data_IF_137442733813
#
_entry.id   IF_137442733813
#
_cell.length_a   1.000
_cell.length_b   1.000
_cell.length_c   1.000
_cell.angle_alpha   90.00
_cell.angle_beta   90.00
_cell.angle_gamma   90.00
#
_symmetry.space_group_name_H-M   'P 1'
#
loop_
_entity.id
_entity.type
_entity.pdbx_description
1 polymer ?
#
# COMPACT_ATOMS: atom_id res chain seq x y z
N UNK A 1 -1.56 -13.86 58.40
CA UNK A 1 -0.86 -12.60 58.78
C UNK A 1 0.77 -12.62 57.70
N UNK A 2 0.88 -12.45 56.75
CA UNK A 2 0.79 -12.11 56.22
C UNK A 2 1.22 -12.14 54.23
N UNK A 3 0.24 -11.31 53.37
CA UNK A 3 -0.06 -11.85 52.48
C UNK A 3 0.78 -11.83 50.67
N UNK A 4 0.38 -13.33 49.88
CA UNK A 4 0.80 -13.08 48.92
C UNK A 4 1.56 -12.03 48.18
N UNK A 5 2.76 -11.94 47.58
CA UNK A 5 3.23 -11.23 46.31
C UNK A 5 3.25 -12.38 44.70
N UNK A 6 2.46 -12.89 44.23
CA UNK A 6 3.04 -13.28 42.97
C UNK A 6 3.49 -12.40 41.74
N UNK A 7 4.75 -12.21 41.34
CA UNK A 7 5.32 -11.18 40.82
C UNK A 7 4.63 -11.92 39.16
N UNK A 8 3.61 -11.03 38.76
CA UNK A 8 2.96 -10.82 37.75
C UNK A 8 3.79 -10.39 36.72
N UNK A 9 4.92 -11.19 36.04
CA UNK A 9 5.14 -10.43 34.66
C UNK A 9 4.48 -9.85 33.87
N UNK A 10 4.77 -9.11 32.88
CA UNK A 10 3.66 -8.41 32.29
C UNK A 10 3.03 -9.09 30.80
N UNK A 11 3.33 -10.54 30.90
CA UNK A 11 2.81 -11.54 29.61
C UNK A 11 1.19 -12.19 30.14
N UNK A 12 1.09 -12.12 31.35
CA UNK A 12 -0.03 -12.59 31.72
C UNK A 12 -1.46 -11.78 30.82
N UNK A 13 -1.34 -10.58 30.73
CA UNK A 13 -2.50 -10.16 30.23
C UNK A 13 -2.37 -10.10 28.53
N UNK A 14 -2.96 -10.88 27.97
CA UNK A 14 -3.14 -10.91 26.50
C UNK A 14 -3.30 -9.45 26.10
N UNK A 15 -2.01 -8.53 25.70
CA UNK A 15 -2.18 -7.45 25.34
C UNK A 15 -1.47 -7.14 24.35
N UNK A 16 -2.22 -5.83 23.65
CA UNK A 16 -1.79 -6.01 22.05
C UNK A 16 -0.72 -5.40 21.54
N UNK A 17 0.87 -6.01 21.00
CA UNK A 17 2.03 -5.85 20.98
C UNK A 17 2.46 -4.49 20.31
N UNK A 18 1.28 -3.91 19.19
CA UNK A 18 1.87 -2.60 18.25
C UNK A 18 1.37 -1.62 18.29
N UNK A 19 0.25 -1.13 17.97
CA UNK A 19 -0.42 -0.07 18.52
C UNK A 19 -1.07 0.18 19.67
N UNK A 20 -1.31 -0.77 20.67
CA UNK A 20 -1.67 -0.01 21.89
C UNK A 20 0.24 0.04 22.69
N UNK A 21 0.99 -0.55 22.56
CA UNK A 21 2.22 -0.21 23.46
C UNK A 21 2.54 1.53 23.06
N UNK A 22 2.52 1.77 21.86
CA UNK A 22 2.42 3.48 21.74
C UNK A 22 1.61 4.20 21.93
N UNK A 23 0.58 3.53 22.30
CA UNK A 23 -0.61 4.67 23.05
C UNK A 23 -0.95 4.73 24.49
N UNK A 24 0.14 3.87 25.13
CA UNK A 24 0.51 4.16 26.95
C UNK A 24 1.91 4.67 26.70
N UNK A 25 2.39 4.16 25.56
CA UNK A 25 3.92 5.58 26.16
C UNK A 25 3.61 6.76 25.52
N UNK A 26 3.00 7.20 25.02
CA UNK A 26 2.72 8.57 24.07
C UNK A 26 1.74 9.79 24.78
N UNK A 27 2.06 11.14 25.08
CA UNK A 27 1.30 12.02 25.52
C UNK A 27 0.16 12.12 25.19
N UNK A 28 -1.28 12.47 25.51
CA UNK A 28 -2.36 12.58 24.75
C UNK A 28 -2.01 13.47 23.11
N UNK A 29 -1.44 14.45 23.40
CA UNK A 29 -1.17 15.45 22.35
C UNK A 29 -0.67 14.71 21.09
N UNK A 30 0.55 13.82 21.49
CA UNK A 30 1.76 12.95 20.11
C UNK A 30 0.57 12.22 19.31
N UNK A 31 -0.47 10.98 20.18
CA UNK A 31 -1.56 10.35 19.97
C UNK A 31 -2.27 10.84 19.14
N UNK A 32 -3.27 12.46 19.43
CA UNK A 32 -4.07 13.15 19.03
C UNK A 32 -3.46 13.29 17.16
N UNK A 33 -1.92 13.62 17.04
CA UNK A 33 -1.30 14.25 16.12
C UNK A 33 -1.20 12.98 15.47
N UNK A 34 -0.40 12.07 15.63
CA UNK A 34 -0.21 10.85 14.94
C UNK A 34 -1.41 9.94 14.12
N UNK A 35 -2.42 10.04 15.08
CA UNK A 35 -4.02 10.01 14.35
C UNK A 35 -4.46 10.99 13.78
N UNK A 36 -3.91 11.83 13.40
CA UNK A 36 -4.72 13.55 12.81
C UNK A 36 -3.76 12.88 10.95
N UNK A 37 -2.84 12.68 11.66
CA UNK A 37 -1.77 12.45 10.51
C UNK A 37 -1.98 10.87 9.71
N UNK A 38 -2.82 9.80 10.44
CA UNK A 38 -2.93 8.21 9.94
C UNK A 38 -4.30 8.48 9.05
N UNK A 39 -5.86 9.56 9.93
CA UNK A 39 -6.44 9.80 8.92
C UNK A 39 -6.50 10.29 7.75
N UNK A 40 -5.12 11.69 7.52
CA UNK A 40 -4.68 12.32 6.78
C UNK A 40 -4.23 11.21 5.27
N UNK A 41 -3.22 10.40 5.97
CA UNK A 41 -2.67 9.44 4.84
C UNK A 41 -3.95 8.43 4.03
N UNK A 42 -4.55 7.76 5.17
CA UNK A 42 -5.81 7.05 4.93
C UNK A 42 -6.84 7.78 3.79
N UNK A 43 -7.02 9.01 3.90
CA UNK A 43 -8.14 9.76 2.77
C UNK A 43 -7.18 10.01 1.72
N UNK A 44 -5.83 10.08 1.99
CA UNK A 44 -5.52 10.51 0.37
C UNK A 44 -4.84 8.78 -0.27
N UNK A 45 -4.54 7.90 0.77
CA UNK A 45 -5.18 7.02 -0.31
C UNK A 45 -6.61 6.27 -1.15
N UNK A 46 -7.61 6.48 0.01
CA UNK A 46 -8.65 6.50 -0.79
C UNK A 46 -9.19 7.38 -1.92
N UNK A 47 -8.48 8.79 -1.77
CA UNK A 47 -9.25 9.46 -3.34
C UNK A 47 -7.95 8.61 -4.33
N UNK A 48 -6.58 8.47 -4.05
CA UNK A 48 -5.94 7.61 -5.21
C UNK A 48 -6.75 6.52 -5.56
N UNK A 49 -7.44 5.68 -4.90
CA UNK A 49 -8.07 4.18 -5.01
C UNK A 49 -8.85 4.38 -6.10
N UNK A 50 -10.02 5.53 -5.68
CA UNK A 50 -11.48 6.25 -5.96
C UNK A 50 -10.99 6.74 -7.59
N UNK A 51 -10.13 7.51 -7.78
CA UNK A 51 -9.77 8.42 -8.68
C UNK A 51 -9.54 7.23 -9.49
N UNK A 52 -8.51 6.14 -9.28
CA UNK A 52 -7.43 5.10 -10.18
C UNK A 52 -8.66 4.11 -10.52
N UNK A 53 -9.94 4.27 -9.84
CA UNK A 53 -10.77 3.02 -9.88
C UNK A 53 -11.92 3.99 -11.02
N UNK A 54 -12.43 5.22 -10.94
CA UNK A 54 -12.87 6.02 -11.39
C UNK A 54 -12.61 5.73 -12.93
N UNK A 55 -11.26 5.92 -13.59
CA UNK A 55 -10.13 6.38 -14.37
C UNK A 55 -10.82 4.71 -14.70
N UNK A 56 -10.29 3.92 -14.30
CA UNK A 56 -10.60 2.70 -15.02
C UNK A 56 -12.15 2.09 -15.42
N UNK A 57 -13.03 2.39 -14.68
CA UNK A 57 -14.60 2.10 -15.57
C UNK A 57 -14.58 3.51 -16.56
N UNK A 58 -14.10 4.46 -16.55
CA UNK A 58 -14.35 5.41 -17.97
C UNK A 58 -13.62 4.88 -18.82
N UNK A 59 -12.13 4.15 -18.49
CA UNK A 59 -11.38 3.56 -20.24
C UNK A 59 -12.24 2.19 -20.44
N UNK A 60 -13.08 1.17 -19.35
CA UNK A 60 -13.69 0.29 -19.44
C UNK A 60 -14.86 0.01 -20.24
N UNK A 61 -15.87 1.83 -19.90
CA UNK A 61 -17.16 1.58 -19.91
C UNK A 61 -17.61 2.96 -20.77
N UNK A 62 -16.34 3.66 -20.55
CA UNK A 62 -17.01 4.92 -21.16
C UNK A 62 -17.87 5.36 -20.23
N UNK A 63 -17.98 5.50 -18.49
CA UNK A 63 -18.93 6.07 -17.38
C UNK A 63 -17.85 7.52 -17.36
N UNK A 64 -18.78 8.31 -16.73
CA UNK A 64 -18.41 9.41 -16.09
C UNK A 64 -17.15 9.16 -15.24
N UNK A 65 -16.55 9.93 -14.67
CA UNK A 65 -16.13 9.95 -13.83
C UNK A 65 -16.51 9.82 -12.16
N UNK A 66 -16.97 11.20 -12.28
CA UNK A 66 -18.13 11.16 -10.87
C UNK A 66 -18.87 9.66 -10.89
N UNK A 67 -19.47 8.91 -11.89
CA UNK A 67 -20.32 7.91 -11.89
C UNK A 67 -19.58 6.77 -11.65
N UNK A 68 -18.56 6.39 -12.02
CA UNK A 68 -17.21 5.98 -11.58
C UNK A 68 -16.89 5.73 -10.44
N UNK A 69 -16.69 6.76 -9.99
CA UNK A 69 -16.43 7.00 -8.44
C UNK A 69 -16.98 6.70 -7.39
N UNK A 70 -18.36 6.89 -7.50
CA UNK A 70 -19.48 6.44 -6.81
C UNK A 70 -19.83 4.86 -7.03
N UNK A 71 -19.74 4.20 -7.99
CA UNK A 71 -19.40 2.62 -7.98
C UNK A 71 -18.42 2.32 -7.92
N UNK A 72 -16.97 2.24 -7.57
CA UNK A 72 -16.32 1.78 -6.79
C UNK A 72 -16.34 1.97 -5.42
N UNK A 73 -16.88 3.31 -4.94
CA UNK A 73 -17.43 3.54 -3.44
C UNK A 73 -18.43 2.39 -3.13
N UNK A 74 -19.42 2.11 -3.82
CA UNK A 74 -20.27 1.27 -3.74
C UNK A 74 -19.53 -0.23 -3.62
N UNK A 75 -18.99 -0.55 -4.65
CA UNK A 75 -18.49 -1.77 -4.80
C UNK A 75 -17.43 -1.97 -3.02
N UNK A 76 -16.71 -1.14 -3.31
CA UNK A 76 -15.57 -1.21 -2.13
C UNK A 76 -16.32 -1.40 -0.61
N UNK A 77 -17.67 -0.33 -0.57
CA UNK A 77 -18.10 -0.76 0.63
C UNK A 77 -18.95 -2.43 0.60
N UNK A 78 -19.50 -3.01 -0.51
CA UNK A 78 -20.04 -4.18 -0.16
C UNK A 78 -19.04 -5.31 -0.42
N UNK A 79 -17.13 -5.02 -1.01
CA UNK A 79 -16.02 -5.87 -0.23
C UNK A 79 -15.88 -5.83 1.11
N UNK A 80 -15.79 -4.42 1.63
CA UNK A 80 -15.96 -4.60 2.70
C UNK A 80 -16.93 -4.98 3.88
N UNK A 81 -18.26 -5.18 3.06
CA UNK A 81 -19.39 -6.17 3.60
C UNK A 81 -19.50 -7.58 4.03
N UNK A 82 -18.92 -8.27 2.62
CA UNK A 82 -18.27 -9.59 2.56
C UNK A 82 -17.06 -9.91 3.67
N UNK A 83 -16.05 -8.97 3.91
CA UNK A 83 -15.41 -9.02 4.89
C UNK A 83 -15.64 -9.45 6.44
N UNK A 84 -16.34 -8.26 6.33
CA UNK A 84 -17.03 -8.47 8.02
C UNK A 84 -18.38 -9.32 7.82
N UNK A 85 -18.63 -9.81 6.93
CA UNK A 85 -20.04 -11.37 7.52
C UNK A 85 -19.54 -12.06 7.35
N UNK A 86 -18.23 -12.81 6.17
CA UNK A 86 -17.76 -14.20 6.03
C UNK A 86 -16.44 -14.28 6.30
N UNK A 87 -16.05 -13.36 6.49
CA UNK A 87 -14.56 -13.50 7.41
C UNK A 87 -13.53 -13.41 6.47
N UNK A 88 -11.87 -13.37 6.05
CA UNK A 88 -10.96 -13.15 5.65
C UNK A 88 -10.92 -14.05 4.87
N UNK A 89 -10.91 -15.30 4.58
CA UNK A 89 -10.58 -16.28 3.60
C UNK A 89 -11.48 -15.83 2.24
N UNK A 90 -12.50 -15.11 2.23
CA UNK A 90 -13.47 -14.91 1.23
C UNK A 90 -12.75 -13.92 0.38
N UNK A 91 -12.46 -12.74 1.18
CA UNK A 91 -11.76 -11.55 0.56
C UNK A 91 -10.39 -11.81 0.56
N UNK A 92 -9.65 -12.91 1.13
CA UNK A 92 -8.32 -13.29 0.55
C UNK A 92 -8.35 -13.92 -1.25
N UNK A 93 -9.44 -14.73 -1.01
CA UNK A 93 -9.82 -15.25 -2.63
C UNK A 93 -10.41 -14.55 -3.44
N UNK A 94 -11.06 -13.52 -3.75
CA UNK A 94 -11.19 -12.41 -4.32
C UNK A 94 -9.74 -11.71 -4.90
N UNK A 95 -9.54 -11.39 -3.80
CA UNK A 95 -8.01 -10.78 -3.61
C UNK A 95 -7.25 -11.48 -4.26
N UNK A 96 -7.00 -12.54 -4.46
CA UNK A 96 -6.03 -13.44 -5.07
C UNK A 96 -6.29 -13.58 -6.93
N UNK A 97 -7.64 -13.58 -6.78
CA UNK A 97 -8.43 -14.21 -8.46
C UNK A 97 -7.73 -12.89 -8.92
N UNK A 98 -8.69 -12.04 -8.34
CA UNK A 98 -7.85 -10.30 -9.11
C UNK A 98 -6.13 -9.83 -9.35
N UNK A 99 -5.55 -10.32 -8.28
CA UNK A 99 -4.12 -10.25 -8.52
C UNK A 99 -3.61 -10.99 -9.73
N UNK A 100 -4.37 -12.30 -9.80
CA UNK A 100 -4.03 -13.43 -10.78
C UNK A 100 -4.29 -13.04 -12.22
N UNK A 101 -5.29 -12.29 -12.76
CA UNK A 101 -5.71 -11.60 -13.63
C UNK A 101 -5.36 -10.24 -13.86
N UNK A 102 -4.71 -9.69 -13.00
CA UNK A 102 -3.42 -8.66 -13.51
C UNK A 102 -2.30 -9.46 -13.75
N UNK A 103 -1.42 -10.55 -12.95
CA UNK A 103 -0.14 -10.83 -13.29
C UNK A 103 -0.36 -11.56 -14.43
N UNK A 104 -1.52 -12.44 -15.04
CA UNK A 104 -1.80 -12.53 -16.33
C UNK A 104 -1.82 -11.82 -17.24
N UNK A 105 -2.42 -10.65 -17.33
CA UNK A 105 -2.74 -9.64 -18.43
C UNK A 105 -1.02 -8.88 -18.59
N UNK A 106 -0.43 -8.44 -17.90
CA UNK A 106 0.73 -8.17 -17.87
C UNK A 106 1.70 -8.86 -18.24
N UNK A 107 1.67 -10.05 -17.69
CA UNK A 107 2.73 -11.23 -18.20
C UNK A 107 2.62 -11.60 -19.92
N UNK A 108 1.67 -11.74 -19.71
CA UNK A 108 1.26 -12.02 -21.55
C UNK A 108 1.44 -10.66 -22.41
N UNK A 109 0.93 -9.78 -21.94
CA UNK A 109 1.20 -8.61 -22.64
C UNK A 109 2.82 -8.74 -22.99
N UNK A 110 3.55 -8.97 -21.99
CA UNK A 110 5.07 -8.62 -22.34
C UNK A 110 5.63 -10.02 -23.09
N UNK A 111 5.21 -11.04 -23.36
CA UNK A 111 5.89 -12.15 -23.82
C UNK A 111 4.68 -11.74 -25.12
N UNK A 112 3.96 -10.98 -26.27
CA UNK A 112 3.71 -10.57 -27.10
C UNK A 112 3.70 -9.54 -27.09
N UNK A 113 4.33 -8.44 -26.71
CA UNK A 113 5.09 -7.36 -26.91
C UNK A 113 6.36 -7.17 -27.71
N UNK A 114 6.88 -6.08 -28.16
CA UNK A 114 8.08 -6.16 -28.98
C UNK A 114 9.42 -5.70 -27.43
N UNK A 115 9.70 -6.92 -27.35
CA UNK A 115 10.49 -6.83 -25.84
C UNK A 115 11.60 -7.15 -26.19
N UNK A 116 13.26 -6.42 -26.28
CA UNK A 116 14.13 -6.96 -26.16
C UNK A 116 14.93 -7.38 -24.97
N UNK A 117 15.39 -8.56 -24.92
CA UNK A 117 15.42 -9.70 -23.20
C UNK A 117 16.85 -9.82 -23.35
N UNK A 118 17.53 -9.02 -24.16
CA UNK A 118 18.87 -8.88 -24.08
C UNK A 118 19.21 -7.07 -23.71
N UNK A 119 18.43 -6.56 -23.74
CA UNK A 119 18.39 -4.73 -22.76
C UNK A 119 17.65 -5.20 -21.66
N UNK A 120 16.75 -6.20 -21.92
CA UNK A 120 16.08 -6.07 -20.22
C UNK A 120 16.71 -6.60 -19.35
N UNK A 121 17.76 -7.82 -19.70
CA UNK A 121 18.62 -8.13 -18.56
C UNK A 121 19.98 -7.47 -18.23
N UNK A 122 20.52 -7.09 -19.55
CA UNK A 122 21.45 -5.22 -19.34
C UNK A 122 20.71 -4.23 -18.43
N UNK A 123 19.52 -3.82 -18.50
CA UNK A 123 19.26 -3.28 -17.44
C UNK A 123 18.77 -3.46 -15.82
N UNK A 124 19.26 -4.70 -15.99
CA UNK A 124 19.43 -5.52 -14.23
C UNK A 124 20.48 -4.83 -13.39
N UNK A 125 21.64 -4.30 -14.11
CA UNK A 125 22.70 -3.62 -13.57
C UNK A 125 22.11 -2.06 -13.45
N UNK A 126 22.43 -1.74 -12.65
CA UNK A 126 21.87 -0.47 -11.79
C UNK A 126 22.96 0.69 -12.45
N UNK A 127 22.10 1.57 -13.89
CA UNK A 127 23.00 2.60 -15.11
C UNK A 127 22.04 3.86 -14.30
N UNK A 128 22.50 4.89 -13.29
CA UNK A 128 21.78 6.21 -13.24
C UNK A 128 22.34 7.05 -14.15
N UNK A 129 22.15 7.35 -15.49
CA UNK A 129 22.01 8.08 -16.18
C UNK A 129 21.32 9.72 -15.75
N UNK A 130 22.13 10.52 -14.53
CA UNK A 130 22.09 11.54 -14.01
C UNK A 130 20.90 11.54 -13.12
N UNK A 131 20.60 12.97 -12.71
CA UNK A 131 19.53 13.09 -11.78
C UNK A 131 17.94 12.78 -12.31
N UNK A 132 17.53 12.84 -13.33
CA UNK A 132 16.14 12.44 -13.72
C UNK A 132 15.84 10.98 -13.18
N UNK A 133 16.88 10.41 -14.04
CA UNK A 133 16.55 8.78 -13.78
C UNK A 133 17.01 8.42 -12.34
N UNK A 134 18.28 8.92 -11.33
CA UNK A 134 17.78 8.82 -9.40
C UNK A 134 16.24 9.17 -9.35
N UNK A 135 15.92 10.34 -9.53
CA UNK A 135 14.74 10.53 -8.77
C UNK A 135 13.32 9.51 -9.20
N UNK A 136 13.62 8.64 -10.58
CA UNK A 136 12.66 8.01 -10.98
C UNK A 136 12.63 6.64 -10.58
N UNK A 137 14.10 6.54 -9.85
CA UNK A 137 14.38 4.52 -9.74
C UNK A 137 14.02 4.85 -8.27
N UNK A 138 14.47 6.43 -7.49
CA UNK A 138 13.78 6.29 -6.10
C UNK A 138 12.72 6.44 -5.90
N UNK A 139 11.60 7.21 -7.19
CA UNK A 139 10.19 7.58 -6.73
C UNK A 139 9.08 5.74 -7.00
N UNK A 140 9.98 5.15 -8.15
CA UNK A 140 9.27 3.71 -8.21
C UNK A 140 9.37 3.25 -6.59
N UNK A 141 10.78 3.25 -6.00
CA UNK A 141 11.07 2.92 -4.52
C UNK A 141 9.85 3.38 -3.51
N UNK A 142 9.80 4.34 -3.78
CA UNK A 142 8.82 5.28 -2.25
C UNK A 142 7.75 5.17 -2.96
N UNK A 143 7.05 4.69 -4.38
CA UNK A 143 5.80 4.09 -4.73
C UNK A 143 5.21 2.80 -4.38
N UNK A 144 6.29 1.66 -3.98
CA UNK A 144 6.16 0.19 -3.71
C UNK A 144 6.37 0.03 -1.80
N UNK A 145 7.12 1.22 -1.77
CA UNK A 145 6.94 1.19 0.24
C UNK A 145 5.28 1.51 0.80
N UNK A 146 4.41 0.90 0.53
CA UNK A 146 3.06 1.24 1.34
C UNK A 146 3.35 0.87 2.61
N UNK A 147 3.38 2.11 3.55
CA UNK A 147 3.87 1.69 4.89
C UNK A 147 2.11 0.89 5.99
N UNK A 148 1.33 1.56 5.19
CA UNK A 148 0.15 1.08 5.70
C UNK A 148 -0.24 -0.45 5.24
N UNK A 149 0.30 -1.11 4.28
CA UNK A 149 0.38 -2.37 3.78
C UNK A 149 1.39 -2.88 5.33
N UNK A 150 2.64 -2.64 5.91
CA UNK A 150 3.34 -3.27 6.75
C UNK A 150 2.35 -3.23 8.06
N UNK A 151 0.95 -2.40 8.57
CA UNK A 151 0.21 -2.30 9.72
C UNK A 151 -0.67 -3.49 9.78
N UNK A 152 -1.34 -3.23 8.02
CA UNK A 152 -2.52 -4.45 7.65
C UNK A 152 -1.95 -5.70 7.85
N UNK A 153 -0.67 -5.70 7.31
CA UNK A 153 -0.35 -7.20 7.74
C UNK A 153 0.26 -7.94 8.51
N UNK A 154 1.04 -7.30 9.45
CA UNK A 154 1.05 -7.13 10.44
C UNK A 154 -0.44 -7.46 11.77
N UNK A 155 -0.97 -6.89 11.41
CA UNK A 155 -2.99 -7.28 11.92
C UNK A 155 -3.40 -8.23 11.42
N UNK A 156 -3.43 -8.71 9.84
CA UNK A 156 -3.67 -9.55 9.71
C UNK A 156 -3.36 -10.87 9.88
N UNK A 157 -1.63 -10.89 9.95
CA UNK A 157 -0.71 -12.38 10.33
C UNK A 157 -1.07 -13.15 11.93
N UNK A 158 -1.48 -11.73 12.93
CA UNK A 158 -2.34 -11.99 14.26
C UNK A 158 -3.77 -12.64 14.02
N UNK A 159 -4.34 -11.95 13.32
CA UNK A 159 -5.97 -12.48 13.24
C UNK A 159 -6.03 -13.80 12.77
N UNK A 160 -4.96 -13.90 11.80
CA UNK A 160 -5.05 -15.42 10.79
C UNK A 160 -4.60 -16.21 12.20
N UNK A 161 -4.06 -15.99 12.99
CA UNK A 161 -3.47 -16.98 13.85
C UNK A 161 -3.97 -17.18 15.19
N UNK A 162 -4.76 -16.39 15.88
CA UNK A 162 -5.54 -15.99 16.81
C UNK A 162 -4.45 -16.17 18.13
N UNK A 163 -5.11 -16.19 19.42
CA UNK A 163 -4.68 -16.33 20.80
C UNK A 163 -3.14 -16.46 20.60
N UNK A 164 -2.37 -15.91 21.33
CA UNK A 164 -0.64 -16.33 21.37
C UNK A 164 -0.61 -17.90 21.00
N UNK A 165 0.24 -17.94 19.91
CA UNK A 165 0.33 -19.54 19.80
C UNK A 165 1.57 -19.84 21.33
N UNK A 166 1.70 -20.90 21.61
CA UNK A 166 2.71 -21.50 22.61
C UNK A 166 3.85 -21.57 21.79
N UNK A 167 4.56 -20.81 22.99
CA UNK A 167 5.82 -19.79 22.89
C UNK A 167 6.73 -21.24 21.10
N UNK A 168 6.58 -22.51 21.36
CA UNK A 168 7.32 -23.39 20.65
C UNK A 168 7.13 -22.88 18.97
N UNK A 169 6.01 -22.82 18.88
CA UNK A 169 5.25 -22.44 17.14
C UNK A 169 5.49 -21.04 16.64
N UNK A 170 6.21 -20.17 17.59
CA UNK A 170 6.07 -18.77 16.97
C UNK A 170 7.33 -19.46 15.92
N UNK A 171 8.05 -19.71 16.30
CA UNK A 171 9.91 -19.45 15.16
C UNK A 171 9.04 -20.14 13.94
N UNK A 172 8.23 -21.34 14.20
CA UNK A 172 7.44 -21.91 12.73
C UNK A 172 6.36 -20.75 12.06
N UNK A 173 5.91 -20.28 12.69
CA UNK A 173 4.75 -18.85 12.07
C UNK A 173 5.64 -18.14 11.38
N UNK A 174 6.31 -17.65 12.27
CA UNK A 174 7.21 -16.45 11.77
C UNK A 174 8.10 -16.91 10.46
N UNK A 175 8.35 -18.03 9.92
CA UNK A 175 9.10 -18.52 8.92
C UNK A 175 8.30 -18.80 7.71
N UNK A 176 7.32 -19.37 8.11
CA UNK A 176 5.68 -19.45 7.33
C UNK A 176 5.12 -18.13 6.62
N UNK A 177 5.08 -17.23 7.77
CA UNK A 177 4.72 -15.62 7.53
C UNK A 177 5.95 -15.26 6.08
N UNK A 178 7.16 -15.37 6.83
CA UNK A 178 8.12 -14.69 6.29
C UNK A 178 8.22 -15.22 4.41
N UNK A 179 7.53 -16.50 4.13
CA UNK A 179 8.16 -16.94 3.02
C UNK A 179 6.66 -16.78 2.15
N UNK A 180 5.41 -16.63 2.56
CA UNK A 180 4.35 -16.08 2.58
C UNK A 180 4.42 -14.65 2.22
N UNK A 181 5.44 -13.46 2.42
CA UNK A 181 5.46 -12.45 2.48
C UNK A 181 6.01 -12.38 1.08
N UNK A 182 7.79 -13.34 0.41
CA UNK A 182 8.56 -13.18 0.13
C UNK A 182 8.10 -13.40 -1.41
N UNK A 183 6.94 -14.83 -1.03
CA UNK A 183 6.63 -15.03 -2.36
C UNK A 183 5.36 -13.89 -3.37
N UNK A 184 4.66 -13.90 -2.01
CA UNK A 184 3.84 -11.79 -2.21
C UNK A 184 4.88 -11.06 -2.85
N UNK A 185 5.80 -10.50 -2.73
CA UNK A 185 6.66 -9.60 -3.46
C UNK A 185 7.36 -9.61 -4.00
N UNK A 186 7.89 -10.96 -4.44
CA UNK A 186 8.15 -11.73 -5.64
C UNK A 186 7.07 -11.53 -6.75
N UNK A 187 5.98 -11.99 -6.60
CA UNK A 187 5.04 -11.92 -7.46
C UNK A 187 4.37 -10.74 -7.88
N UNK A 188 4.61 -9.64 -6.86
CA UNK A 188 4.49 -7.98 -7.41
C UNK A 188 4.96 -7.10 -7.63
N UNK A 189 6.82 -7.75 -7.56
CA UNK A 189 7.92 -7.75 -8.46
C UNK A 189 8.24 -7.81 -10.01
N UNK A 190 7.79 -8.84 -10.27
CA UNK A 190 7.48 -9.26 -11.27
C UNK A 190 6.36 -8.81 -11.94
N UNK A 191 5.46 -8.56 -11.42
CA UNK A 191 3.92 -8.03 -12.27
C UNK A 191 4.63 -5.84 -12.73
N UNK A 192 5.47 -5.62 -11.54
CA UNK A 192 6.09 -4.01 -11.55
C UNK A 192 6.77 -3.97 -13.05
N UNK A 193 7.79 -5.37 -12.89
CA UNK A 193 8.71 -5.47 -13.51
C UNK A 193 8.36 -5.29 -15.17
N UNK A 194 7.44 -6.50 -15.36
CA UNK A 194 6.27 -6.88 -16.39
C UNK A 194 6.06 -5.34 -17.29
N UNK A 195 5.03 -4.54 -16.64
CA UNK A 195 4.69 -2.84 -16.31
C UNK A 195 6.03 -2.24 -16.95
N UNK A 196 7.10 -2.55 -16.24
CA UNK A 196 8.05 -1.05 -16.87
C UNK A 196 8.47 -1.68 -17.92
N UNK A 197 8.63 -2.82 -18.30
CA UNK A 197 9.50 -3.21 -20.14
C UNK A 197 7.93 -2.90 -20.77
N UNK A 198 7.13 -3.31 -20.51
CA UNK A 198 5.82 -2.75 -21.51
C UNK A 198 5.68 -1.56 -21.41
N UNK A 199 6.03 -0.68 -20.28
CA UNK A 199 5.74 0.56 -20.96
C UNK A 199 7.48 1.18 -21.51
N UNK A 200 8.45 0.60 -21.38
CA UNK A 200 9.39 0.91 -21.91
C UNK A 200 9.45 0.82 -23.84
N UNK A 201 8.74 -0.45 -23.83
CA UNK A 201 8.46 -0.73 -24.63
C UNK A 201 7.50 -0.45 -25.69
N UNK A 202 6.42 0.03 -25.38
CA UNK A 202 5.46 0.72 -26.00
C UNK A 202 4.87 2.15 -25.65
N UNK A 203 5.64 2.63 -24.92
CA UNK A 203 4.93 3.86 -24.61
C UNK A 203 6.09 5.06 -25.29
N UNK A 204 7.49 4.62 -25.14
CA UNK A 204 8.60 5.50 -25.49
C UNK A 204 8.69 6.35 -27.06
N UNK A 205 8.57 7.37 -27.18
CA UNK A 205 8.63 8.54 -27.63
C UNK A 205 7.01 8.39 -28.47
N UNK A 206 5.83 8.18 -27.77
CA UNK A 206 4.37 8.35 -27.91
C UNK A 206 3.95 9.65 -26.79
N UNK A 207 3.64 10.96 -27.81
CA UNK A 207 2.81 12.26 -27.10
C UNK A 207 1.87 12.05 -26.02
N UNK A 208 1.64 12.24 -24.82
CA UNK A 208 0.10 12.14 -24.72
C UNK A 208 0.57 11.26 -23.29
N UNK A 209 1.36 10.23 -22.78
CA UNK A 209 1.69 9.43 -22.32
C UNK A 209 1.42 9.61 -20.83
N UNK A 210 1.41 10.73 -20.13
CA UNK A 210 2.16 11.22 -19.24
C UNK A 210 0.36 10.56 -18.10
N UNK A 211 -1.07 11.08 -18.56
CA UNK A 211 -2.23 10.23 -18.35
C UNK A 211 -2.11 8.81 -18.20
N UNK A 212 -3.08 8.54 -17.18
CA UNK A 212 -3.35 6.90 -17.36
C UNK A 212 -3.94 6.31 -18.86
N UNK A 213 -5.35 7.28 -19.05
CA UNK A 213 -5.89 7.51 -20.61
C UNK A 213 -4.59 7.18 -21.95
N UNK A 214 -4.15 8.00 -21.64
CA UNK A 214 -3.26 8.10 -22.79
C UNK A 214 -2.41 6.96 -22.63
N UNK A 215 -1.94 6.34 -21.65
CA UNK A 215 -1.22 5.11 -21.42
C UNK A 215 -1.60 4.20 -21.80
N UNK A 216 -2.95 3.67 -21.58
CA UNK A 216 -3.78 2.97 -21.89
C UNK A 216 -4.53 2.75 -23.14
N UNK A 217 -4.33 4.09 -24.02
CA UNK A 217 -4.61 3.97 -25.35
C UNK A 217 -3.60 3.89 -26.05
N UNK A 218 -1.85 4.32 -25.78
CA UNK A 218 -0.70 3.65 -26.27
C UNK A 218 -0.72 1.93 -26.76
N UNK A 219 -0.94 1.73 -25.04
CA UNK A 219 -0.77 0.24 -25.07
C UNK A 219 -2.27 -0.70 -25.94
N UNK A 220 -3.05 0.02 -26.16
CA UNK A 220 -4.36 -0.86 -27.12
C UNK A 220 -3.82 -0.78 -28.55
N UNK A 221 -3.12 0.20 -28.98
CA UNK A 221 -2.33 1.02 -30.22
C UNK A 221 -1.83 0.05 -30.15
N UNK A 222 -0.62 -0.35 -29.73
CA UNK A 222 0.43 -1.15 -29.82
C UNK A 222 0.19 -2.55 -29.32
N UNK A 223 -0.67 -3.40 -28.89
CA UNK A 223 -0.72 -4.56 -27.84
C UNK A 223 -1.90 -4.79 -28.33
N UNK A 224 -2.91 -4.26 -28.85
CA UNK A 224 -4.63 -4.61 -29.54
C UNK A 224 -5.23 -4.24 -28.05
N UNK A 225 -6.87 -4.42 -28.16
CA UNK A 225 -7.90 -4.34 -27.11
C UNK A 225 -7.82 -5.18 -26.09
N UNK A 226 -7.59 -6.54 -26.21
CA UNK A 226 -7.51 -7.12 -24.96
C UNK A 226 -6.57 -6.89 -23.76
N UNK A 227 -5.26 -6.47 -24.33
CA UNK A 227 -4.57 -6.12 -23.59
C UNK A 227 -4.89 -4.80 -22.39
N UNK A 228 -5.29 -3.98 -23.33
CA UNK A 228 -5.94 -2.51 -22.80
C UNK A 228 -7.11 -3.16 -22.02
N UNK A 229 -8.22 -4.08 -21.79
CA UNK A 229 -8.92 -4.58 -21.02
C UNK A 229 -8.52 -4.97 -20.01
N UNK A 230 -7.13 -5.99 -20.51
CA UNK A 230 -6.59 -6.19 -18.89
C UNK A 230 -5.69 -5.46 -18.13
N UNK A 231 -5.01 -4.24 -18.90
CA UNK A 231 -4.70 -3.09 -17.98
C UNK A 231 -6.08 -2.27 -17.08
N UNK A 232 -7.20 -2.31 -17.49
CA UNK A 232 -8.25 -1.13 -17.62
C UNK A 232 -8.53 -2.40 -16.30
N UNK A 233 -9.02 -3.53 -16.47
CA UNK A 233 -9.20 -4.59 -14.89
C UNK A 233 -8.42 -4.40 -13.73
N UNK A 234 -7.22 -4.48 -14.29
CA UNK A 234 -5.85 -4.43 -13.39
C UNK A 234 -5.95 -3.12 -12.65
N UNK A 235 -6.27 -1.78 -13.17
CA UNK A 235 -6.14 -0.73 -13.10
C UNK A 235 -7.25 -0.74 -11.23
N UNK A 236 -8.78 -1.01 -12.29
CA UNK A 236 -9.90 -1.19 -11.04
C UNK A 236 -9.56 -2.28 -9.85
N UNK A 237 -8.83 -3.33 -10.41
CA UNK A 237 -8.36 -4.25 -9.26
C UNK A 237 -7.46 -3.64 -8.36
N UNK A 238 -6.78 -2.89 -8.14
CA UNK A 238 -5.74 -2.37 -7.58
C UNK A 238 -6.38 -1.48 -6.66
N UNK A 239 -7.32 -0.94 -7.29
CA UNK A 239 -7.76 0.50 -6.44
C UNK A 239 -8.61 -0.19 -5.51
N UNK A 240 -9.63 -1.53 -5.95
CA UNK A 240 -10.46 -2.37 -5.20
C UNK A 240 -9.52 -3.17 -3.98
N UNK A 241 -8.57 -3.53 -4.45
CA UNK A 241 -7.20 -4.35 -3.31
C UNK A 241 -6.96 -3.65 -2.03
N UNK A 242 -6.62 -2.07 -2.62
CA UNK A 242 -5.79 -1.10 -1.85
C UNK A 242 -7.05 -0.46 -0.38
N UNK A 243 -8.37 -0.75 -1.26
CA UNK A 243 -9.21 -0.50 -0.11
C UNK A 243 -9.37 -0.99 1.12
N UNK A 244 -9.27 -2.22 1.14
CA UNK A 244 -9.54 -3.08 2.01
C UNK A 244 -8.99 -2.97 2.76
N UNK A 245 -7.91 -3.48 2.35
CA UNK A 245 -6.03 -3.74 3.09
C UNK A 245 -5.86 -2.48 3.59
N UNK A 246 -6.18 -1.07 3.46
CA UNK A 246 -6.21 0.44 4.25
C UNK A 246 -7.21 0.46 4.82
N UNK A 247 -8.53 0.20 5.02
CA UNK A 247 -9.84 0.21 5.60
C UNK A 247 -9.05 -0.94 7.05
N UNK A 248 -9.02 -2.17 6.66
CA UNK A 248 -8.26 -2.90 7.73
C UNK A 248 -7.36 -1.99 8.53
N UNK A 249 -6.42 -1.70 7.88
CA UNK A 249 -4.94 -0.63 8.74
C UNK A 249 -5.55 -0.32 9.14
N UNK A 250 -6.11 0.88 9.17
CA UNK A 250 -6.74 2.41 9.88
C UNK A 250 -7.40 1.62 10.63
N UNK A 251 -8.15 0.56 10.73
CA UNK A 251 -9.17 -0.24 11.81
C UNK A 251 -8.14 -0.40 13.23
N UNK A 252 -7.26 -1.23 12.48
CA UNK A 252 -6.31 -1.48 13.47
C UNK A 252 -5.59 -0.57 14.48
N UNK A 253 -4.94 0.30 13.34
CA UNK A 253 -4.34 1.83 13.91
C UNK A 253 -5.27 2.57 15.13
N UNK A 254 -6.30 2.39 14.47
CA UNK A 254 -7.56 3.57 15.79
C UNK A 254 -7.94 2.64 16.98
N UNK A 255 -8.33 1.51 16.67
CA UNK A 255 -8.11 0.84 17.92
C UNK A 255 -6.93 0.65 18.80
N UNK A 256 -5.99 0.71 18.47
CA UNK A 256 -4.77 0.10 19.25
C UNK A 256 -3.91 1.75 19.68
N UNK A 257 -4.29 2.68 18.89
CA UNK A 257 -4.00 3.93 19.16
C UNK A 257 -5.30 5.03 20.18
N UNK A 258 -6.03 4.83 19.38
CA UNK A 258 -6.99 6.05 19.75
C UNK A 258 -8.14 5.45 20.96
N UNK A 259 -7.92 3.74 21.19
CA UNK A 259 -9.37 3.02 22.08
C UNK A 259 -10.91 3.15 21.69
N UNK A 260 -11.04 3.64 20.02
CA UNK A 260 -12.07 4.02 19.48
C UNK A 260 -12.32 3.26 18.15
N UNK A 261 -13.68 2.64 19.04
CA UNK A 261 -14.38 1.76 17.88
C UNK A 261 -14.81 2.33 16.99
N UNK A 262 -14.58 3.37 15.87
CA UNK A 262 -15.64 3.19 14.47
C UNK A 262 -15.88 2.07 13.59
N UNK A 263 -17.33 2.07 13.70
CA UNK A 263 -17.51 1.07 12.19
C UNK A 263 -16.72 1.37 10.77
N UNK A 264 -16.12 -0.18 10.43
CA UNK A 264 -15.38 0.11 9.59
C UNK A 264 -16.16 1.33 8.22
N UNK A 265 -17.41 0.77 8.05
CA UNK A 265 -18.01 1.77 7.01
C UNK A 265 -18.22 3.30 7.37
N UNK A 266 -18.55 3.91 8.41
CA UNK A 266 -18.37 4.81 8.92
C UNK A 266 -17.45 5.58 8.34
N UNK A 267 -15.97 5.09 8.89
CA UNK A 267 -14.86 5.93 8.26
C UNK A 267 -14.48 5.68 6.80
N UNK A 268 -14.87 4.63 6.11
CA UNK A 268 -15.05 4.85 4.58
C UNK A 268 -16.20 5.51 4.11
N UNK A 269 -16.83 5.85 4.63
CA UNK A 269 -17.97 7.53 4.12
C UNK A 269 -17.31 8.05 3.86
N UNK A 270 -16.33 8.73 5.10
CA UNK A 270 -15.55 9.89 5.58
C UNK A 270 -14.98 10.30 4.73
N UNK A 271 -14.12 9.26 4.42
CA UNK A 271 -12.65 9.42 3.47
C UNK A 271 -13.44 9.06 1.87
N UNK A 272 -14.66 8.50 1.39
CA UNK A 272 -14.64 7.96 0.27
C UNK A 272 -15.23 9.68 -0.64
N UNK A 273 -16.04 10.58 1.17
CA UNK A 273 -17.13 11.55 0.41
C UNK A 273 -15.72 12.59 -0.04
N UNK A 274 -14.45 13.07 0.43
CA UNK A 274 -13.64 14.46 0.45
C UNK A 274 -13.52 13.27 -1.49
N UNK A 275 -13.06 12.69 -1.86
CA UNK A 275 -12.29 11.99 -2.92
C UNK A 275 -13.79 12.06 -4.08
N UNK A 276 -15.19 11.89 -3.87
CA UNK A 276 -16.06 12.22 -4.51
C UNK A 276 -16.59 13.37 -4.89
N UNK A 277 -16.34 14.47 -4.11
CA UNK A 277 -16.50 15.79 -4.30
C UNK A 277 -14.90 16.71 -5.03
N UNK A 278 -14.07 16.25 -4.68
CA UNK A 278 -12.78 16.70 -5.78
C UNK A 278 -12.80 16.07 -6.75
N UNK A 279 -13.68 15.16 -7.27
CA UNK A 279 -14.25 14.08 -8.40
C UNK A 279 -15.02 15.23 -9.26
N UNK A 280 -16.03 15.67 -8.35
CA UNK A 280 -17.65 16.22 -8.72
C UNK A 280 -17.10 17.54 -9.34
N UNK A 281 -16.00 18.25 -8.33
CA UNK A 281 -15.58 19.34 -8.47
C UNK A 281 -15.04 19.92 -9.84
N UNK A 282 -14.70 18.57 -10.46
CA UNK A 282 -14.15 18.23 -12.06
C UNK A 282 -12.74 19.01 -11.71
N UNK A 283 -11.83 18.35 -10.89
CA UNK A 283 -10.24 18.47 -10.45
C UNK A 283 -9.27 17.79 -11.18
N UNK A 284 -8.48 17.85 -11.84
CA UNK A 284 -8.20 17.02 -12.97
C UNK A 284 -7.84 16.01 -12.18
N UNK A 285 -7.75 14.47 -12.84
CA UNK A 285 -7.27 12.89 -12.09
C UNK A 285 -6.12 13.05 -11.93
N UNK A 286 -5.03 13.21 -13.07
CA UNK A 286 -3.87 13.35 -12.34
C UNK A 286 -3.12 13.92 -11.75
N UNK A 287 -3.47 15.48 -11.44
CA UNK A 287 -3.00 16.39 -10.45
C UNK A 287 -3.47 15.68 -8.94
N UNK A 288 -4.81 15.46 -8.61
CA UNK A 288 -5.47 14.62 -7.37
C UNK A 288 -4.78 13.38 -7.35
N UNK A 289 -4.22 12.24 -8.07
CA UNK A 289 -3.39 11.32 -7.90
C UNK A 289 -1.87 12.36 -7.57
N UNK A 290 -1.69 12.88 -7.98
CA UNK A 290 -0.10 13.59 -7.55
C UNK A 290 -0.45 13.87 -6.36
N UNK A 291 -1.12 14.98 -5.85
CA UNK A 291 -1.41 15.55 -4.59
C UNK A 291 -1.60 14.34 -3.41
N UNK A 292 -2.51 13.34 -3.81
CA UNK A 292 -2.88 11.82 -3.12
C UNK A 292 -1.16 11.46 -2.53
N UNK A 293 -0.02 11.03 -3.78
CA UNK A 293 1.03 10.43 -3.23
C UNK A 293 2.03 11.73 -2.24
N UNK A 294 1.74 13.05 -2.86
CA UNK A 294 2.26 13.50 -1.41
C UNK A 294 1.91 13.34 -0.45
N UNK A 295 0.79 13.59 -0.27
CA UNK A 295 0.37 13.04 0.77
C UNK A 295 0.79 11.81 2.23
N UNK A 296 0.91 10.73 1.08
CA UNK A 296 1.31 9.63 1.21
C UNK A 296 2.53 9.72 1.67
N UNK A 297 3.58 10.01 1.30
CA UNK A 297 4.50 10.62 1.25
C UNK A 297 5.32 11.19 2.61
N UNK A 298 4.43 12.12 3.00
CA UNK A 298 4.32 12.99 4.43
C UNK A 298 4.45 11.89 5.63
N UNK A 299 3.09 10.85 5.24
CA UNK A 299 3.01 9.65 6.11
C UNK A 299 4.39 8.93 6.61
N UNK A 300 4.75 7.94 5.98
CA UNK A 300 5.73 7.31 5.57
C UNK A 300 6.29 7.54 6.70
N UNK A 301 7.88 8.66 7.22
CA UNK A 301 8.23 8.49 7.61
C UNK A 301 8.10 8.26 9.07
N UNK A 302 6.59 8.83 9.61
CA UNK A 302 5.90 9.06 10.78
C UNK A 302 5.48 7.01 11.31
N UNK A 303 5.28 6.19 10.17
CA UNK A 303 5.09 4.91 10.31
C UNK A 303 6.27 4.27 10.43
N UNK A 304 7.44 4.26 9.60
CA UNK A 304 8.57 3.54 9.80
C UNK A 304 9.39 3.83 10.91
N UNK A 305 9.89 5.07 11.26
CA UNK A 305 10.33 5.51 12.26
C UNK A 305 10.50 4.92 13.44
N UNK A 306 9.23 4.77 14.00
CA UNK A 306 8.38 4.14 14.99
C UNK A 306 8.81 2.48 15.16
N UNK A 307 8.15 1.71 13.66
CA UNK A 307 8.56 0.15 14.08
C UNK A 307 9.82 0.07 13.66
N UNK A 308 10.70 0.69 13.10
CA UNK A 308 11.99 0.03 13.20
C UNK A 308 12.81 0.34 15.10
N UNK A 309 12.47 1.04 15.04
CA UNK A 309 12.72 1.23 16.83
C UNK A 309 12.01 0.25 17.76
N UNK A 310 10.93 0.10 17.44
CA UNK A 310 10.21 -0.88 18.11
C UNK A 310 10.77 -2.46 18.15
N UNK A 311 11.10 -2.75 16.70
CA UNK A 311 11.62 -4.17 16.38
C UNK A 311 13.11 -4.10 16.67
N UNK A 312 14.03 -3.28 17.02
CA UNK A 312 14.77 -3.24 17.56
C UNK A 312 14.89 -3.06 18.96
N UNK A 313 14.16 -2.81 19.48
CA UNK A 313 13.58 -2.65 21.23
C UNK A 313 13.89 -4.36 22.36
N UNK A 314 14.76 -4.23 22.94
CA UNK A 314 14.64 -5.33 23.15
C UNK A 314 13.49 -5.76 24.46
N UNK A 315 12.98 -4.88 25.05
CA UNK A 315 12.21 -5.23 25.88
C UNK A 315 10.76 -4.92 25.60
N UNK A 316 10.50 -5.10 23.54
CA UNK A 316 9.49 -5.00 23.02
C UNK A 316 9.33 -6.45 22.36
N UNK A 317 10.79 -6.68 21.90
CA UNK A 317 10.77 -7.94 20.84
C UNK A 317 11.68 -9.51 21.45
N UNK A 318 12.24 -9.41 22.90
CA UNK A 318 12.47 -9.95 23.51
C UNK A 318 13.76 -11.10 22.59
N UNK A 319 13.51 -12.13 22.87
CA UNK A 319 14.57 -13.21 21.67
C UNK A 319 14.05 -12.42 20.17
N UNK A 320 13.14 -12.34 20.10
CA UNK A 320 13.52 -11.80 18.16
C UNK A 320 13.77 -10.73 17.98
N UNK A 321 14.70 -9.81 18.68
CA UNK A 321 14.75 -8.04 18.32
C UNK A 321 15.48 -8.45 16.93
N UNK A 322 15.79 -7.52 16.38
CA UNK A 322 16.30 -7.24 14.84
C UNK A 322 17.78 -7.04 15.59
N UNK A 323 18.25 -8.17 14.17
CA UNK A 323 19.96 -8.21 14.54
C UNK A 323 20.53 -6.93 13.84
N UNK A 324 22.28 -6.77 14.31
CA UNK A 324 22.68 -5.45 14.10
C UNK A 324 22.61 -5.04 12.53
N UNK A 325 22.73 -6.26 12.07
CA UNK A 325 22.51 -6.06 10.38
C UNK A 325 21.06 -5.41 9.87
N UNK A 326 20.88 -5.83 10.01
CA UNK A 326 19.33 -5.87 9.98
C UNK A 326 18.67 -4.35 10.40
N UNK A 327 18.86 -4.43 11.61
CA UNK A 327 18.48 -2.85 11.78
C UNK A 327 19.19 -1.78 11.05
N UNK A 328 20.54 -2.03 10.76
CA UNK A 328 21.30 -1.14 10.23
C UNK A 328 20.70 -0.58 8.68
N UNK A 329 20.64 -1.82 8.16
CA UNK A 329 19.57 -2.08 6.87
C UNK A 329 18.52 -1.25 6.84
N UNK A 330 17.82 -1.54 7.78
CA UNK A 330 16.64 -0.91 7.99
C UNK A 330 16.14 0.82 7.93
N UNK A 331 17.44 1.20 9.13
CA UNK A 331 17.60 2.41 9.06
C UNK A 331 18.37 3.55 8.02
N UNK A 332 18.98 2.53 7.21
CA UNK A 332 19.24 3.25 5.81
C UNK A 332 18.09 3.02 4.67
N UNK A 333 17.01 2.32 4.88
CA UNK A 333 15.81 2.63 3.69
C UNK A 333 15.27 3.85 4.27
N UNK A 334 15.19 3.40 5.93
CA UNK A 334 14.32 4.87 6.06
C UNK A 334 14.88 6.11 5.85
N UNK A 335 16.45 6.33 6.18
CA UNK A 335 16.71 7.31 5.66
C UNK A 335 16.79 7.29 3.92
N UNK A 336 16.51 6.72 3.24
CA UNK A 336 16.50 6.89 1.83
C UNK A 336 15.62 7.69 1.98
N UNK A 337 14.15 6.20 2.32
CA UNK A 337 12.88 6.84 1.75
C UNK A 337 12.75 8.46 2.20
N UNK A 338 12.79 8.45 3.54
CA UNK A 338 12.72 10.57 3.84
C UNK A 338 13.63 11.22 3.19
N UNK A 339 14.73 11.00 2.51
CA UNK A 339 15.30 12.01 1.98
C UNK A 339 14.85 12.24 0.41
N UNK A 340 14.04 10.96 -0.07
CA UNK A 340 13.39 11.00 -1.52
C UNK A 340 12.32 11.93 -1.26
N UNK A 341 11.62 11.79 0.01
CA UNK A 341 10.14 12.00 0.06
C UNK A 341 10.14 13.42 0.05
N UNK A 342 11.78 14.22 0.92
CA UNK A 342 11.87 15.31 0.93
C UNK A 342 12.53 16.16 -0.45
N UNK A 343 13.14 15.25 -1.33
CA UNK A 343 13.25 15.82 -2.49
C UNK A 343 12.24 15.68 -3.26
N UNK A 344 11.34 14.87 -3.44
CA UNK A 344 9.81 15.04 -4.15
C UNK A 344 8.95 16.21 -3.41
N UNK A 345 8.76 16.50 -2.66
CA UNK A 345 8.39 17.67 -1.84
C UNK A 345 8.98 19.01 -1.98
N UNK A 346 10.30 19.00 -2.31
CA UNK A 346 10.86 20.28 -2.85
C UNK A 346 10.56 20.49 -4.24
N UNK A 347 10.54 19.62 -5.29
CA UNK A 347 10.13 19.62 -6.44
C UNK A 347 8.76 19.70 -7.18
N UNK A 348 7.78 19.40 -6.08
CA UNK A 348 6.24 19.72 -6.23
C UNK A 348 5.81 21.02 -5.38
N UNK A 349 7.16 21.57 -4.60
CA UNK A 349 6.37 22.92 -4.33
C UNK A 349 7.51 23.56 -4.77
N UNK A 350 7.97 23.34 -6.12
CA UNK A 350 9.02 23.75 -6.93
C UNK A 350 8.73 24.20 -8.40
N UNK A 351 7.04 23.71 -8.31
CA UNK A 351 6.80 23.95 -9.43
C UNK A 351 7.25 22.53 -10.71
N UNK A 352 7.83 22.01 -10.31
CA UNK A 352 8.21 20.67 -11.55
C UNK A 352 7.22 19.86 -11.19
N UNK A 353 6.06 20.13 -12.36
CA UNK A 353 5.03 18.96 -12.93
C UNK A 353 5.55 18.78 -14.09
#
# INVERSE_FOLDING_TARGET
MLPSTPSRSPYESGREPGALQLGERLPRGRRLAFWAQAEVVAAATDLAEVIGGAIALHILFGIPLLAGGVIVGVVSMLLLAVQTHRGPRHFEFVMSGLLAIITVGFVTGLFLGPVDWGEAVAGVLPRLEGTPTVLLAASMLGATVMPHAIYAHSALARDRHGLPPARAALPQLLTATRWDVLLSLLVAGSVNIAMLLLAAGNLSGVPGTDSIEGAHAAIVAALGPGVGIAFGVGLLASGLASTSVGCYAGSAIMGGLLHVRLSVFTRRLITLVPALVVIAAGVDPTWALVLSQVLLSLGIPFALVPLVRLTGDRAVMGVFVNRACVSVVAWVVVALIVALNLALLVLTAAGGG
#
